data_IF_508926989903
#
_entry.id   IF_508926989903
#
_cell.length_a   1.000
_cell.length_b   1.000
_cell.length_c   1.000
_cell.angle_alpha   90.00
_cell.angle_beta   90.00
_cell.angle_gamma   90.00
#
_symmetry.space_group_name_H-M   'P 1'
#
loop_
_entity.id
_entity.type
_entity.pdbx_description
1 polymer ?
#
# COMPACT_ATOMS: atom_id res chain seq x y z
N UNK A 1 -32.98 68.11 -23.54
CA UNK A 1 -32.78 66.99 -22.20
C UNK A 1 -31.78 66.85 -21.60
N UNK A 2 -30.98 67.42 -20.59
CA UNK A 2 -29.51 67.59 -20.25
C UNK A 2 -29.41 66.49 -19.06
N UNK A 3 -27.70 65.66 -19.39
CA UNK A 3 -27.44 65.48 -17.87
C UNK A 3 -26.12 64.60 -18.58
N UNK A 4 -24.96 65.28 -18.14
CA UNK A 4 -23.93 64.82 -18.09
C UNK A 4 -23.30 63.69 -17.36
N UNK A 5 -22.52 62.96 -17.75
CA UNK A 5 -21.93 62.34 -16.94
C UNK A 5 -20.39 62.51 -16.35
N UNK A 6 -20.28 62.65 -15.11
CA UNK A 6 -19.22 63.42 -14.43
C UNK A 6 -18.29 62.10 -14.09
N UNK A 7 -16.93 61.72 -15.09
CA UNK A 7 -15.89 61.81 -14.55
C UNK A 7 -15.31 61.90 -13.21
N UNK A 8 -15.20 61.43 -12.12
CA UNK A 8 -14.05 61.59 -10.87
C UNK A 8 -13.25 60.97 -10.85
N UNK A 9 -11.54 61.46 -11.29
CA UNK A 9 -10.63 60.70 -11.07
C UNK A 9 -10.46 60.17 -9.88
N UNK A 10 -9.90 59.03 -9.63
CA UNK A 10 -9.71 58.76 -8.07
C UNK A 10 -8.21 58.81 -8.72
N UNK A 11 -7.40 59.65 -7.42
CA UNK A 11 -5.95 59.82 -7.42
C UNK A 11 -5.30 58.30 -6.73
N UNK A 12 -4.31 58.01 -7.94
CA UNK A 12 -3.38 56.83 -7.32
C UNK A 12 -2.75 56.75 -6.35
N UNK A 13 -2.79 56.65 -5.53
CA UNK A 13 -1.27 56.66 -3.98
C UNK A 13 -0.20 56.07 -4.75
N UNK A 14 0.89 56.46 -4.72
CA UNK A 14 2.15 55.53 -5.16
C UNK A 14 2.63 54.41 -4.24
N UNK A 15 3.08 53.67 -5.06
CA UNK A 15 2.94 52.25 -3.78
C UNK A 15 4.66 52.97 -2.74
N UNK A 16 4.34 52.38 -1.45
CA UNK A 16 5.09 52.65 -0.44
C UNK A 16 6.54 51.00 -0.65
N UNK A 17 7.38 51.83 -0.88
CA UNK A 17 8.24 50.68 -0.53
C UNK A 17 8.45 50.09 0.47
N UNK A 18 8.03 48.67 0.77
CA UNK A 18 8.51 47.82 1.56
C UNK A 18 10.12 47.34 1.63
N UNK A 19 10.97 48.14 2.36
CA UNK A 19 12.16 47.69 2.74
C UNK A 19 12.25 46.02 2.95
N UNK A 20 12.40 45.16 2.30
CA UNK A 20 12.71 43.49 2.86
C UNK A 20 14.25 43.64 3.32
N UNK A 21 14.28 43.21 4.28
CA UNK A 21 15.91 42.96 4.80
C UNK A 21 16.31 41.84 3.88
N UNK A 22 17.74 41.61 3.51
CA UNK A 22 17.97 40.67 3.45
C UNK A 22 18.37 39.86 4.49
N UNK A 23 17.58 38.38 3.90
CA UNK A 23 17.95 37.11 4.87
C UNK A 23 18.80 36.40 4.59
N UNK A 24 19.61 36.40 6.02
CA UNK A 24 21.26 35.77 6.19
C UNK A 24 20.87 34.77 5.19
N UNK A 25 21.76 34.32 4.73
CA UNK A 25 22.06 33.07 3.71
C UNK A 25 22.75 32.20 4.91
N UNK A 26 22.12 31.33 5.85
CA UNK A 26 22.48 30.15 6.73
C UNK A 26 23.46 29.29 5.94
N UNK A 27 24.49 29.44 5.93
CA UNK A 27 25.10 28.34 5.23
C UNK A 27 24.97 26.76 5.72
N UNK A 28 24.76 26.16 4.54
CA UNK A 28 24.33 25.06 4.48
C UNK A 28 24.64 23.67 5.75
N UNK A 29 23.80 23.17 6.15
CA UNK A 29 23.23 22.50 7.13
C UNK A 29 23.89 21.19 6.23
N UNK A 30 25.42 20.62 6.97
CA UNK A 30 25.87 19.37 6.25
C UNK A 30 24.73 18.45 6.49
N UNK A 31 24.33 17.36 4.85
CA UNK A 31 23.99 16.23 5.14
C UNK A 31 23.99 15.57 6.92
N UNK A 32 22.98 15.05 7.07
CA UNK A 32 23.21 14.01 8.30
C UNK A 32 24.16 12.90 7.78
N UNK A 33 25.43 12.48 8.31
CA UNK A 33 26.00 11.26 7.98
C UNK A 33 25.07 9.82 8.26
N UNK A 34 25.40 9.22 7.21
CA UNK A 34 24.84 7.90 7.28
C UNK A 34 24.12 7.69 8.54
N UNK A 35 23.16 7.71 8.95
CA UNK A 35 22.29 6.74 10.04
C UNK A 35 22.90 5.23 10.22
N UNK A 36 24.06 5.17 11.46
CA UNK A 36 23.59 4.17 12.10
C UNK A 36 22.88 2.62 11.73
N UNK A 37 22.77 1.77 11.00
CA UNK A 37 22.21 0.58 11.16
C UNK A 37 21.17 0.89 12.37
N UNK A 38 19.84 0.95 11.83
CA UNK A 38 18.57 0.60 12.95
C UNK A 38 18.68 -0.85 13.69
N UNK A 39 18.96 -0.76 15.13
CA UNK A 39 19.41 -2.04 15.79
C UNK A 39 18.04 -3.07 15.78
N UNK A 40 18.70 -4.73 15.68
CA UNK A 40 17.53 -5.32 15.48
C UNK A 40 16.08 -5.32 15.94
N UNK A 41 16.07 -5.05 17.22
CA UNK A 41 14.32 -5.13 17.50
C UNK A 41 13.64 -3.71 17.05
N UNK A 42 14.32 -2.72 16.56
CA UNK A 42 13.36 -1.33 16.39
C UNK A 42 13.07 -1.83 14.43
N UNK A 43 14.23 -2.78 13.57
CA UNK A 43 14.21 -3.30 12.22
C UNK A 43 12.70 -4.64 12.41
N UNK A 44 13.05 -5.30 13.61
CA UNK A 44 11.62 -5.65 14.17
C UNK A 44 10.11 -5.44 13.91
N UNK A 45 10.13 -4.59 14.62
CA UNK A 45 9.22 -3.60 14.76
C UNK A 45 8.39 -2.66 13.48
N UNK A 46 9.75 -2.30 13.06
CA UNK A 46 9.11 -2.15 11.48
C UNK A 46 8.44 -3.31 10.63
N UNK A 47 9.17 -3.95 10.29
CA UNK A 47 8.93 -5.73 9.46
C UNK A 47 7.62 -5.75 10.26
N UNK A 48 7.12 -6.05 11.70
CA UNK A 48 5.96 -6.47 12.14
C UNK A 48 5.17 -5.41 11.39
N UNK A 49 5.59 -4.22 11.80
CA UNK A 49 4.26 -2.49 11.30
C UNK A 49 3.92 -3.11 9.83
N UNK A 50 4.74 -3.24 8.89
CA UNK A 50 4.51 -3.84 7.53
C UNK A 50 3.39 -4.68 7.33
N UNK A 51 3.45 -6.05 8.03
CA UNK A 51 2.31 -6.82 8.17
C UNK A 51 1.03 -6.79 8.90
N UNK A 52 1.29 -5.89 10.13
CA UNK A 52 -0.14 -5.20 10.46
C UNK A 52 -0.41 -4.06 9.81
N UNK A 53 0.17 -3.23 9.74
CA UNK A 53 -0.49 -2.09 8.87
C UNK A 53 -1.15 -2.83 7.72
N UNK A 54 -0.54 -3.42 6.85
CA UNK A 54 -1.22 -4.01 5.82
C UNK A 54 -2.69 -4.29 6.07
N UNK A 55 -2.73 -5.27 6.58
CA UNK A 55 -3.75 -6.21 7.18
C UNK A 55 -4.76 -5.55 7.25
N UNK A 56 -4.51 -4.43 8.35
CA UNK A 56 -5.40 -2.93 8.93
C UNK A 56 -6.00 -2.26 8.29
N UNK A 57 -4.97 -2.13 6.91
CA UNK A 57 -5.55 -0.83 6.26
C UNK A 57 -6.92 -1.67 5.16
N UNK A 58 -6.37 -2.87 4.58
CA UNK A 58 -7.22 -3.75 4.21
C UNK A 58 -9.24 -3.61 4.63
N UNK A 59 -9.00 -4.37 6.01
CA UNK A 59 -10.21 -4.07 7.18
C UNK A 59 -10.67 -2.85 7.28
N UNK A 60 -9.83 -1.68 7.07
CA UNK A 60 -10.29 -0.95 7.16
C UNK A 60 -10.73 0.07 6.16
N UNK A 61 -10.40 -0.31 4.94
CA UNK A 61 -10.69 0.10 3.83
C UNK A 61 -12.24 -0.79 3.09
N UNK A 62 -12.23 -1.86 3.24
CA UNK A 62 -12.94 -2.72 2.56
C UNK A 62 -14.27 -2.37 2.38
N UNK A 63 -14.87 -1.68 3.39
CA UNK A 63 -16.21 -1.18 3.46
C UNK A 63 -17.02 0.09 2.66
N UNK A 64 -15.92 0.49 2.10
CA UNK A 64 -15.85 1.39 0.91
C UNK A 64 -15.71 0.98 -0.35
N UNK A 65 -15.03 -0.19 -0.72
CA UNK A 65 -14.47 -0.41 -1.82
C UNK A 65 -15.54 -0.59 -3.18
N UNK A 66 -14.73 -0.08 -4.33
CA UNK A 66 -15.62 -0.24 -5.47
C UNK A 66 -16.27 0.83 -6.06
N UNK A 67 -16.31 1.82 -4.87
CA UNK A 67 -17.00 2.91 -5.62
C UNK A 67 -15.84 3.96 -6.29
N UNK A 68 -16.40 4.28 -7.64
CA UNK A 68 -15.74 4.64 -7.86
C UNK A 68 -15.97 6.33 -8.00
N UNK A 69 -17.58 6.09 -7.98
CA UNK A 69 -18.04 7.82 -8.47
C UNK A 69 -18.04 8.60 -7.24
N UNK A 70 -17.61 9.61 -7.41
CA UNK A 70 -17.44 10.48 -6.15
C UNK A 70 -18.38 11.19 -5.46
N UNK A 71 -19.33 11.78 -5.98
CA UNK A 71 -20.59 12.56 -5.83
C UNK A 71 -21.16 10.23 -4.89
N UNK A 72 -21.38 9.78 -5.29
CA UNK A 72 -21.74 8.64 -4.65
C UNK A 72 -21.20 8.10 -3.39
N UNK A 73 -19.73 8.10 -3.25
CA UNK A 73 -18.92 8.42 -1.93
C UNK A 73 -19.25 9.34 -1.04
N UNK A 74 -19.37 10.75 -1.83
CA UNK A 74 -19.70 11.84 -0.68
C UNK A 74 -20.88 11.72 -0.17
N UNK A 75 -21.69 11.40 -1.14
CA UNK A 75 -22.93 11.16 -0.68
C UNK A 75 -22.96 10.13 0.88
N UNK A 76 -22.58 8.84 0.66
CA UNK A 76 -22.57 7.70 1.29
C UNK A 76 -21.91 8.07 2.83
N UNK A 77 -20.70 9.24 2.75
CA UNK A 77 -19.76 9.31 3.77
C UNK A 77 -21.00 10.60 4.67
N UNK A 78 -21.55 11.20 3.74
CA UNK A 78 -22.30 12.14 4.31
C UNK A 78 -23.48 12.18 4.96
N UNK A 79 -24.30 10.55 4.36
CA UNK A 79 -25.58 10.21 5.14
C UNK A 79 -25.10 9.15 6.47
N UNK A 80 -23.57 9.45 6.87
CA UNK A 80 -23.86 8.41 8.34
C UNK A 80 -22.60 9.40 8.84
N UNK A 81 -22.20 10.87 8.37
CA UNK A 81 -21.59 11.39 9.14
C UNK A 81 -20.00 11.23 9.44
N UNK A 82 -19.57 10.21 8.03
CA UNK A 82 -18.43 9.42 8.11
C UNK A 82 -17.48 10.26 7.51
N UNK A 83 -17.21 11.48 7.47
CA UNK A 83 -16.49 12.35 5.88
C UNK A 83 -15.07 12.43 6.60
N UNK A 84 -14.97 12.62 8.13
CA UNK A 84 -13.79 12.15 8.50
C UNK A 84 -13.32 11.09 9.15
N UNK A 85 -13.96 10.15 9.37
CA UNK A 85 -13.38 8.93 9.62
C UNK A 85 -14.08 7.82 8.63
N UNK A 86 -13.88 7.65 7.66
CA UNK A 86 -14.36 6.98 6.89
C UNK A 86 -13.94 5.54 6.75
N UNK A 87 -13.26 5.04 7.67
CA UNK A 87 -13.15 3.42 7.93
C UNK A 87 -13.79 2.73 8.82
N UNK A 88 -13.64 0.99 8.15
CA UNK A 88 -14.81 0.65 9.00
C UNK A 88 -16.27 0.62 8.56
N UNK A 89 -16.49 1.72 7.42
CA UNK A 89 -17.57 1.59 7.05
C UNK A 89 -18.92 0.43 6.81
N UNK A 90 -19.71 0.82 7.91
CA UNK A 90 -21.00 -0.56 8.04
C UNK A 90 -22.24 0.12 8.01
N UNK A 91 -23.11 -0.66 7.18
CA UNK A 91 -23.10 -2.15 6.80
C UNK A 91 -21.33 -1.79 5.35
N UNK A 92 -20.68 -2.64 5.16
CA UNK A 92 -20.18 -2.04 3.50
C UNK A 92 -20.97 -2.11 2.31
N UNK A 93 -20.50 -1.18 1.72
CA UNK A 93 -21.51 -0.32 0.90
C UNK A 93 -20.97 -1.10 -0.61
N UNK A 94 -20.64 -1.90 -0.94
CA UNK A 94 -20.02 -2.96 -1.89
C UNK A 94 -20.63 -3.90 -2.20
N UNK A 95 -21.46 -4.35 -3.09
CA UNK A 95 -22.95 -4.53 -3.17
C UNK A 95 -22.22 -6.33 -3.53
N UNK A 96 -21.24 -6.56 -3.54
CA UNK A 96 -20.48 -8.08 -3.88
C UNK A 96 -19.78 -8.48 -2.27
N UNK A 97 -19.91 -7.95 -1.81
CA UNK A 97 -19.40 -7.82 -0.13
C UNK A 97 -21.02 -8.31 0.91
N UNK A 98 -20.77 -9.90 1.13
CA UNK A 98 -21.75 -10.46 2.21
C UNK A 98 -21.09 -9.95 3.26
N UNK A 99 -19.84 -10.10 3.51
CA UNK A 99 -19.17 -9.84 4.97
C UNK A 99 -19.02 -8.49 5.50
N UNK A 100 -18.87 -8.78 7.09
CA UNK A 100 -19.09 -7.48 8.00
C UNK A 100 -17.88 -6.39 7.90
N UNK A 101 -18.14 -5.22 8.79
CA UNK A 101 -16.75 -4.60 8.49
C UNK A 101 -16.17 -4.73 9.52
N UNK A 102 -14.65 -4.89 9.09
CA UNK A 102 -13.41 -5.85 9.86
C UNK A 102 -13.03 -6.75 9.26
N UNK A 103 -14.09 -7.24 8.30
CA UNK A 103 -13.33 -8.51 7.52
C UNK A 103 -12.39 -7.75 6.57
N UNK A 104 -11.30 -8.47 6.13
CA UNK A 104 -10.74 -8.84 5.19
C UNK A 104 -11.43 -8.75 3.75
N UNK A 105 -10.92 -8.09 2.66
CA UNK A 105 -11.35 -7.86 1.49
C UNK A 105 -10.37 -9.05 0.63
N UNK A 106 -10.90 -9.42 -0.76
CA UNK A 106 -9.71 -10.22 -1.17
C UNK A 106 -8.23 -10.38 -1.45
N UNK A 107 -7.65 -9.00 -1.11
CA UNK A 107 -5.97 -8.59 -1.39
C UNK A 107 -5.90 -8.79 -0.08
N UNK A 108 -6.35 -8.45 0.92
CA UNK A 108 -6.10 -8.77 2.81
C UNK A 108 -6.04 -10.39 2.58
N UNK A 109 -6.84 -11.19 1.95
CA UNK A 109 -7.02 -12.39 2.05
C UNK A 109 -6.02 -13.05 1.43
N UNK A 110 -5.16 -12.48 0.65
CA UNK A 110 -4.00 -12.99 -0.30
C UNK A 110 -3.16 -13.44 0.69
N UNK A 111 -2.58 -11.46 1.22
CA UNK A 111 -2.02 -12.09 2.74
C UNK A 111 -2.39 -12.91 3.02
N UNK A 112 -3.34 -12.90 3.83
CA UNK A 112 -3.48 -13.70 5.19
C UNK A 112 -3.28 -15.03 4.79
N UNK A 113 -3.66 -15.51 3.57
CA UNK A 113 -2.97 -16.52 2.76
C UNK A 113 -1.94 -17.16 3.31
N UNK A 114 -1.09 -16.14 2.38
CA UNK A 114 0.53 -16.37 3.14
C UNK A 114 1.18 -16.28 4.72
N UNK A 115 0.46 -14.88 5.70
CA UNK A 115 0.42 -15.70 6.72
C UNK A 115 0.07 -16.82 7.53
N UNK A 116 -0.95 -17.24 7.01
CA UNK A 116 -1.13 -18.62 7.38
C UNK A 116 -0.60 -19.87 6.78
N UNK A 117 0.25 -19.76 5.94
CA UNK A 117 1.34 -20.23 4.91
C UNK A 117 2.14 -20.67 5.72
N UNK A 118 3.53 -19.34 5.79
CA UNK A 118 4.54 -19.55 6.53
C UNK A 118 4.64 -19.35 8.09
N UNK A 119 3.33 -19.13 8.56
CA UNK A 119 3.27 -19.49 10.20
C UNK A 119 3.10 -20.86 10.99
N UNK A 120 3.24 -22.08 9.80
CA UNK A 120 2.85 -24.11 10.09
C UNK A 120 4.85 -23.35 10.40
N UNK A 121 5.05 -24.58 11.60
CA UNK A 121 6.01 -24.53 11.87
C UNK A 121 7.04 -24.49 11.54
N UNK A 122 7.52 -25.71 10.15
CA UNK A 122 8.59 -26.08 9.92
C UNK A 122 9.07 -24.97 8.74
N UNK A 123 7.36 -23.89 8.41
CA UNK A 123 7.77 -22.60 7.12
C UNK A 123 8.38 -21.62 7.86
N UNK A 124 7.80 -21.43 9.15
CA UNK A 124 8.35 -20.49 10.12
C UNK A 124 9.90 -20.55 10.52
N UNK A 125 10.68 -21.98 10.48
CA UNK A 125 11.64 -22.61 10.78
C UNK A 125 12.28 -21.74 9.81
N UNK A 126 11.78 -22.39 8.49
CA UNK A 126 12.49 -22.00 6.94
C UNK A 126 12.69 -20.46 7.30
N UNK A 127 11.64 -19.49 7.37
CA UNK A 127 11.87 -18.32 7.26
C UNK A 127 12.48 -17.68 7.88
N UNK A 128 12.77 -18.06 9.32
CA UNK A 128 14.08 -17.58 10.01
C UNK A 128 15.52 -17.84 9.30
N UNK A 129 15.72 -18.72 9.03
CA UNK A 129 16.99 -18.96 8.54
C UNK A 129 17.03 -18.50 7.01
N UNK A 130 15.67 -17.82 6.41
CA UNK A 130 15.60 -16.70 5.46
C UNK A 130 15.91 -17.77 4.33
N UNK A 131 15.31 -18.82 4.55
CA UNK A 131 15.04 -20.31 3.16
C UNK A 131 14.41 -19.60 1.96
N UNK A 132 14.95 -20.27 0.64
CA UNK A 132 13.61 -19.57 -0.31
C UNK A 132 12.11 -20.35 -0.37
N UNK A 133 11.20 -19.30 -0.92
CA UNK A 133 10.24 -19.82 -0.40
C UNK A 133 9.81 -20.77 -1.61
N UNK A 134 9.15 -22.12 -1.62
CA UNK A 134 8.56 -22.87 -2.13
C UNK A 134 7.40 -22.56 -2.58
N UNK A 135 7.47 -21.63 -4.15
CA UNK A 135 6.27 -21.56 -5.38
C UNK A 135 5.31 -22.63 -5.12
N UNK A 136 5.65 -24.09 -5.86
CA UNK A 136 4.74 -24.76 -5.40
C UNK A 136 3.73 -25.01 -4.72
N UNK A 137 4.09 -25.30 -3.58
CA UNK A 137 3.12 -25.34 -1.98
C UNK A 137 2.64 -24.24 -1.71
N UNK A 138 3.72 -22.93 -2.37
CA UNK A 138 2.53 -21.73 -1.82
C UNK A 138 1.31 -21.58 -2.91
N UNK A 139 1.35 -22.05 -4.25
CA UNK A 139 0.43 -21.82 -4.98
C UNK A 139 -0.88 -22.56 -4.10
N UNK A 140 -0.55 -23.78 -3.62
CA UNK A 140 -1.37 -25.27 -3.82
C UNK A 140 -2.31 -23.96 -2.44
N UNK A 141 -1.02 -23.66 -0.82
CA UNK A 141 -1.75 -23.17 -0.12
C UNK A 141 -3.09 -21.70 -0.75
N UNK A 142 -2.51 -21.08 -1.40
CA UNK A 142 -3.22 -20.03 -1.81
C UNK A 142 -4.63 -20.51 -2.51
N UNK A 143 -4.82 -21.11 -3.26
CA UNK A 143 -5.78 -21.80 -4.03
C UNK A 143 -6.67 -22.39 -2.72
N UNK A 144 -6.17 -23.60 -1.88
CA UNK A 144 -6.75 -24.11 -0.49
C UNK A 144 -7.37 -22.82 0.01
N UNK A 145 -6.77 -22.01 0.60
CA UNK A 145 -6.88 -21.10 1.35
C UNK A 145 -8.38 -20.25 0.71
N UNK A 146 -8.35 -19.92 0.04
CA UNK A 146 -9.55 -19.22 -1.07
C UNK A 146 -10.60 -20.16 -1.39
N UNK A 147 -10.62 -21.19 -1.44
CA UNK A 147 -11.77 -22.44 -1.57
C UNK A 147 -11.92 -22.85 -0.38
N UNK A 148 -11.68 -22.76 0.77
CA UNK A 148 -12.09 -23.77 2.39
C UNK A 148 -11.94 -22.89 3.55
N UNK A 149 -11.62 -21.63 3.12
CA UNK A 149 -10.99 -20.65 4.69
C UNK A 149 -12.20 -19.45 4.25
N UNK A 150 -11.48 -19.08 3.23
CA UNK A 150 -12.03 -17.49 3.00
C UNK A 150 -13.36 -17.11 1.83
N UNK A 151 -14.53 -17.16 3.05
CA UNK A 151 -15.44 -16.84 2.81
C UNK A 151 -16.32 -15.92 1.75
N UNK A 152 -15.53 -15.11 1.66
CA UNK A 152 -15.72 -13.81 1.01
C UNK A 152 -15.53 -13.93 -0.70
N UNK A 153 -15.96 -12.45 -0.78
CA UNK A 153 -15.76 -12.26 -2.57
C UNK A 153 -14.33 -12.93 -3.39
N UNK A 154 -14.20 -14.10 -4.12
CA UNK A 154 -13.09 -14.12 -4.48
C UNK A 154 -13.15 -13.09 -5.96
N UNK A 155 -11.59 -12.36 -6.04
CA UNK A 155 -11.09 -11.71 -6.97
C UNK A 155 -10.82 -12.73 -9.06
N UNK A 156 -10.68 -11.85 -9.20
CA UNK A 156 -10.80 -12.82 -10.85
C UNK A 156 -9.56 -13.41 -11.02
N UNK A 157 -8.37 -12.74 -10.48
CA UNK A 157 -6.71 -12.93 -9.88
C UNK A 157 -6.58 -14.67 -9.55
N UNK A 158 -7.06 -15.00 -8.37
CA UNK A 158 -7.14 -15.54 -7.47
C UNK A 158 -7.94 -17.07 -8.29
N UNK A 159 -9.21 -16.47 -8.56
CA UNK A 159 -10.36 -17.01 -9.33
C UNK A 159 -9.29 -18.01 -11.23
N UNK A 160 -8.51 -17.30 -11.58
CA UNK A 160 -7.60 -18.06 -12.47
C UNK A 160 -6.78 -18.83 -11.51
N UNK A 161 -6.14 -18.75 -10.62
CA UNK A 161 -5.06 -19.35 -10.00
C UNK A 161 -6.05 -20.90 -9.72
N UNK A 162 -7.32 -20.62 -8.95
CA UNK A 162 -7.93 -21.88 -8.55
C UNK A 162 -8.35 -22.62 -10.01
N UNK A 163 -8.73 -22.23 -11.36
CA UNK A 163 -9.18 -22.26 -12.37
C UNK A 163 -7.92 -23.55 -13.15
N UNK A 164 -7.00 -22.64 -12.94
CA UNK A 164 -5.35 -23.39 -13.61
C UNK A 164 -5.30 -24.86 -12.63
N UNK A 165 -5.15 -24.46 -11.38
CA UNK A 165 -4.64 -25.74 -10.39
C UNK A 165 -5.52 -27.05 -10.44
N UNK A 166 -6.82 -26.93 -11.09
CA UNK A 166 -7.83 -27.69 -11.04
C UNK A 166 -8.07 -28.39 -13.10
N UNK A 167 -7.06 -27.29 -13.62
CA UNK A 167 -6.94 -27.82 -14.89
C UNK A 167 -5.75 -28.69 -15.18
N UNK A 168 -4.86 -29.36 -14.13
CA UNK A 168 -3.44 -29.77 -13.83
C UNK A 168 -2.70 -29.17 -13.82
N UNK A 169 -2.41 -27.43 -13.67
CA UNK A 169 -1.61 -26.78 -14.36
C UNK A 169 -0.42 -26.62 -12.86
N UNK A 170 0.96 -26.55 -13.20
CA UNK A 170 1.41 -27.02 -12.01
C UNK A 170 1.80 -25.29 -11.96
N UNK A 171 2.97 -24.77 -11.08
CA UNK A 171 4.01 -24.11 -10.84
C UNK A 171 4.96 -23.96 -11.53
N UNK A 172 5.34 -22.06 -12.59
CA UNK A 172 4.26 -21.25 -12.34
C UNK A 172 3.35 -20.93 -13.04
N UNK A 173 2.84 -21.97 -13.97
CA UNK A 173 1.63 -22.08 -15.17
C UNK A 173 0.09 -22.00 -14.14
N UNK A 174 0.52 -22.11 -12.79
CA UNK A 174 -1.18 -22.02 -12.05
C UNK A 174 -1.49 -20.34 -11.91
N UNK A 175 -0.18 -19.40 -12.21
CA UNK A 175 -0.28 -18.17 -12.47
C UNK A 175 -0.92 -17.57 -13.59
N UNK A 176 -1.73 -16.52 -14.09
CA UNK A 176 -2.22 -15.79 -14.87
C UNK A 176 -1.16 -14.75 -15.44
N UNK A 177 -1.15 -15.21 -16.88
CA UNK A 177 0.04 -14.80 -17.84
C UNK A 177 -0.48 -13.31 -18.22
N UNK A 178 -1.74 -12.97 -18.37
CA UNK A 178 -2.10 -11.67 -18.62
C UNK A 178 -2.73 -10.39 -17.78
N UNK A 179 -2.81 -10.98 -16.04
CA UNK A 179 -2.99 -10.58 -15.54
C UNK A 179 -2.11 -9.24 -14.66
N UNK A 180 -2.36 -8.32 -14.91
CA UNK A 180 -1.63 -6.71 -14.60
C UNK A 180 -2.13 -6.05 -13.55
N UNK A 181 -3.10 -6.81 -12.27
CA UNK A 181 -3.66 -5.97 -11.39
C UNK A 181 -2.52 -6.29 -10.52
N UNK A 182 -3.03 -5.40 -8.91
CA UNK A 182 -2.74 -4.80 -8.10
C UNK A 182 -1.78 -6.46 -7.00
N UNK A 183 -2.85 -7.43 -7.61
CA UNK A 183 -2.63 -8.73 -6.42
C UNK A 183 -0.63 -8.24 -6.47
N UNK A 184 0.61 -8.52 -7.46
CA UNK A 184 1.71 -8.40 -6.94
C UNK A 184 1.87 -7.74 -5.51
N UNK A 185 1.23 -6.85 -5.53
CA UNK A 185 1.52 -6.14 -4.40
C UNK A 185 0.93 -6.81 -2.88
N UNK A 186 0.23 -7.39 -3.17
CA UNK A 186 -0.45 -8.14 -1.50
C UNK A 186 0.29 -8.88 -1.25
N UNK A 187 1.50 -9.67 -1.84
CA UNK A 187 2.24 -10.61 -1.36
C UNK A 187 3.66 -9.69 -0.32
N UNK A 188 4.01 -8.68 -0.24
CA UNK A 188 5.52 -7.84 -0.40
C UNK A 188 5.69 -7.49 0.92
N UNK A 189 4.27 -7.47 2.06
CA UNK A 189 3.95 -6.98 2.99
C UNK A 189 5.28 -8.32 4.14
N UNK A 190 4.44 -9.16 3.97
CA UNK A 190 4.97 -10.56 4.72
C UNK A 190 6.43 -10.67 4.43
N UNK A 191 6.18 -10.87 2.77
CA UNK A 191 7.87 -11.03 2.29
C UNK A 191 8.99 -10.41 2.54
N UNK A 192 8.49 -8.63 2.43
CA UNK A 192 9.46 -7.83 2.89
C UNK A 192 9.69 -7.92 4.66
N UNK A 193 8.72 -8.25 5.23
CA UNK A 193 8.83 -7.97 6.86
C UNK A 193 10.12 -9.81 6.96
N UNK A 194 9.73 -10.52 6.42
CA UNK A 194 10.74 -11.52 6.32
C UNK A 194 12.35 -11.55 5.85
N UNK A 195 12.29 -10.72 4.49
CA UNK A 195 13.12 -11.23 3.95
C UNK A 195 14.18 -9.91 4.02
N UNK A 196 13.83 -8.65 4.79
CA UNK A 196 14.08 -7.46 4.17
C UNK A 196 16.38 -7.75 4.73
N UNK A 197 17.15 -7.45 4.11
CA UNK A 197 18.53 -7.19 4.12
C UNK A 197 19.20 -8.33 3.96
N UNK A 198 18.17 -9.55 3.17
CA UNK A 198 18.62 -10.79 2.81
C UNK A 198 18.42 -11.04 1.38
N UNK A 199 19.85 -11.39 0.88
CA UNK A 199 20.08 -11.73 -1.09
C UNK A 199 18.42 -12.56 -1.46
N UNK A 200 17.90 -13.13 -0.43
CA UNK A 200 16.97 -14.06 -0.92
C UNK A 200 15.56 -13.34 -1.27
N UNK A 201 15.81 -11.98 -1.17
CA UNK A 201 14.49 -10.97 -0.91
C UNK A 201 14.31 -11.28 -2.36
N UNK A 202 14.43 -10.81 -3.66
CA UNK A 202 14.32 -11.40 -4.72
C UNK A 202 13.48 -12.67 -5.40
N UNK A 203 14.36 -13.65 -4.90
CA UNK A 203 13.75 -14.75 -5.35
C UNK A 203 12.40 -15.23 -4.59
N UNK A 204 12.46 -14.84 -3.40
CA UNK A 204 11.33 -14.77 -2.28
C UNK A 204 9.75 -14.05 -3.03
N UNK A 205 10.18 -12.64 -3.36
CA UNK A 205 9.41 -12.11 -4.10
C UNK A 205 8.61 -12.31 -5.61
N UNK A 206 9.47 -13.23 -5.83
CA UNK A 206 9.33 -13.86 -7.76
C UNK A 206 8.59 -15.16 -7.23
N UNK A 207 8.70 -15.89 -6.33
CA UNK A 207 8.42 -17.24 -6.52
C UNK A 207 6.86 -16.49 -5.51
N UNK A 208 6.35 -15.68 -4.96
CA UNK A 208 5.23 -15.41 -4.53
C UNK A 208 4.73 -14.70 -5.16
N UNK A 209 5.03 -13.81 -6.33
CA UNK A 209 4.00 -13.13 -7.49
C UNK A 209 3.48 -14.02 -8.47
N UNK A 210 4.55 -15.11 -8.79
CA UNK A 210 4.77 -16.50 -10.14
C UNK A 210 3.43 -17.03 -9.80
N UNK A 211 3.35 -17.52 -8.23
CA UNK A 211 2.29 -18.33 -8.21
C UNK A 211 0.79 -17.96 -8.45
N UNK A 212 0.18 -17.01 -8.27
CA UNK A 212 -0.72 -16.15 -9.09
C UNK A 212 -0.77 -14.98 -10.25
N UNK A 213 0.43 -14.65 -10.36
CA UNK A 213 0.83 -14.00 -12.22
C UNK A 213 1.97 -14.42 -12.76
N UNK A 214 1.78 -14.97 -13.53
CA UNK A 214 2.88 -15.60 -14.26
C UNK A 214 4.01 -14.70 -15.49
N UNK A 215 3.69 -13.63 -15.30
CA UNK A 215 4.24 -12.55 -16.39
C UNK A 215 5.59 -11.45 -15.39
N UNK A 216 6.19 -11.32 -16.32
CA UNK A 216 7.63 -10.48 -15.77
C UNK A 216 7.32 -9.30 -15.26
N UNK A 217 6.39 -8.15 -16.24
CA UNK A 217 5.94 -6.65 -15.78
C UNK A 217 5.16 -6.70 -14.08
N UNK A 218 4.64 -8.09 -13.39
CA UNK A 218 4.22 -8.29 -12.18
C UNK A 218 5.26 -8.21 -11.49
N UNK A 219 6.22 -9.06 -11.44
CA UNK A 219 7.54 -9.63 -11.07
C UNK A 219 8.61 -8.06 -11.11
N UNK A 220 8.74 -7.42 -12.00
CA UNK A 220 9.18 -6.17 -12.08
C UNK A 220 9.01 -5.32 -11.40
N UNK A 221 7.59 -5.03 -11.05
CA UNK A 221 6.84 -4.04 -10.46
C UNK A 221 6.50 -4.40 -8.90
N UNK A 222 7.07 -5.91 -8.79
CA UNK A 222 6.73 -6.76 -7.44
C UNK A 222 7.97 -6.32 -6.40
N UNK A 223 9.44 -6.42 -7.08
CA UNK A 223 10.80 -6.83 -7.25
C UNK A 223 10.85 -4.78 -6.47
N UNK A 224 10.32 -3.77 -7.42
CA UNK A 224 10.66 -2.71 -6.86
C UNK A 224 10.02 -1.97 -6.24
N UNK A 225 8.60 -2.82 -5.61
CA UNK A 225 7.66 -2.63 -4.38
C UNK A 225 8.84 -3.00 -3.23
N UNK A 226 9.14 -4.12 -3.23
CA UNK A 226 9.71 -4.99 -2.18
C UNK A 226 10.71 -4.55 -1.76
N UNK A 227 11.51 -3.65 -2.71
CA UNK A 227 13.20 -3.10 -2.42
C UNK A 227 12.72 -1.54 -1.84
N UNK A 228 11.54 -0.73 -2.46
CA UNK A 228 10.78 0.86 -1.64
C UNK A 228 10.69 -0.40 -0.24
N UNK A 229 9.98 -0.97 0.17
CA UNK A 229 9.33 -1.14 1.33
C UNK A 229 10.74 -1.76 2.79
N UNK A 230 11.90 -2.58 1.72
CA UNK A 230 12.76 -2.86 2.42
C UNK A 230 13.45 -1.92 3.08
N UNK A 231 13.45 -0.42 2.00
CA UNK A 231 14.26 0.38 2.72
C UNK A 231 13.63 1.37 3.66
N UNK A 232 11.97 0.86 4.06
CA UNK A 232 11.73 1.56 5.19
C UNK A 232 11.92 0.75 6.08
N UNK A 233 11.05 -0.47 5.79
CA UNK A 233 11.48 -1.63 7.39
C UNK A 233 13.77 -1.69 7.53
N UNK A 234 14.52 -1.30 7.02
CA UNK A 234 15.95 -1.26 7.39
C UNK A 234 15.92 0.11 7.74
N UNK A 235 15.16 1.07 8.14
CA UNK A 235 15.25 2.31 9.05
C UNK A 235 15.45 3.90 8.15
N UNK A 236 14.99 3.39 7.01
CA UNK A 236 14.88 4.94 5.97
C UNK A 236 13.27 5.57 6.54
N UNK A 237 12.98 6.70 6.35
CA UNK A 237 11.59 7.75 5.98
C UNK A 237 11.43 7.07 4.84
N UNK A 238 9.87 6.93 4.75
CA UNK A 238 9.25 6.87 3.13
C UNK A 238 10.12 8.07 2.10
N UNK A 239 9.88 9.26 2.76
CA UNK A 239 10.78 10.14 1.71
C UNK A 239 11.81 9.91 0.72
N UNK A 240 12.91 9.46 2.20
CA UNK A 240 14.36 9.04 1.93
C UNK A 240 14.29 7.91 1.04
N UNK A 241 13.05 6.60 1.27
CA UNK A 241 13.21 5.58 0.09
C UNK A 241 13.10 5.73 -1.06
N UNK A 242 11.85 6.81 -1.37
CA UNK A 242 11.08 7.30 -2.53
C UNK A 242 12.31 8.04 -3.18
N UNK A 243 13.32 9.12 -2.49
CA UNK A 243 14.60 9.87 -3.21
C UNK A 243 15.34 9.00 -3.71
N UNK A 244 15.61 7.42 -2.94
CA UNK A 244 16.55 6.58 -3.39
C UNK A 244 16.12 5.45 -4.16
N UNK A 245 14.83 5.48 -4.59
CA UNK A 245 14.14 4.49 -5.82
C UNK A 245 13.97 5.90 -6.96
N UNK A 246 14.41 6.85 -7.03
CA UNK A 246 14.55 7.57 -8.19
C UNK A 246 16.04 7.96 -9.13
N UNK A 247 16.79 7.13 -7.75
CA UNK A 247 17.89 7.42 -8.82
C UNK A 247 18.63 6.28 -9.71
N UNK A 248 19.84 6.57 -10.66
CA UNK A 248 19.83 5.85 -11.27
C UNK A 248 20.47 4.47 -10.92
N UNK A 249 20.29 3.20 -11.32
CA UNK A 249 20.62 1.84 -10.80
C UNK A 249 20.11 1.34 -9.89
N UNK A 250 19.16 1.59 -8.71
CA UNK A 250 18.52 1.19 -8.21
C UNK A 250 17.44 0.69 -8.51
N UNK A 251 16.52 0.83 -9.26
CA UNK A 251 15.19 0.23 -9.79
C UNK A 251 15.69 0.50 -11.25
N UNK A 252 14.80 -0.41 -11.87
CA UNK A 252 14.84 -0.26 -13.31
C UNK A 252 14.16 0.67 -13.69
N UNK A 253 14.28 1.63 -15.23
CA UNK A 253 14.24 2.54 -15.27
C UNK A 253 12.70 3.22 -15.45
N UNK A 254 11.90 2.08 -16.16
CA UNK A 254 10.22 2.19 -16.01
C UNK A 254 9.89 2.52 -14.92
N UNK A 255 10.20 1.68 -13.45
CA UNK A 255 10.09 1.47 -12.32
C UNK A 255 10.48 3.20 -11.67
N UNK A 256 11.29 3.20 -11.95
CA UNK A 256 12.04 4.66 -11.52
C UNK A 256 11.26 6.05 -11.55
N UNK A 257 10.82 6.10 -12.89
CA UNK A 257 9.81 6.90 -13.85
C UNK A 257 8.28 6.90 -12.90
N UNK A 258 8.22 5.52 -12.66
CA UNK A 258 6.49 5.61 -11.90
C UNK A 258 6.64 6.44 -10.79
N UNK A 259 7.62 6.03 -10.00
CA UNK A 259 8.14 6.46 -8.51
C UNK A 259 7.97 8.55 -8.49
N UNK A 260 8.80 8.64 -9.58
CA UNK A 260 8.85 9.93 -9.87
C UNK A 260 8.11 10.80 -10.28
N UNK A 261 7.18 10.00 -11.19
CA UNK A 261 5.74 11.02 -11.30
C UNK A 261 5.23 10.44 -10.22
N UNK A 262 4.62 9.89 -9.33
CA UNK A 262 3.80 10.18 -7.95
C UNK A 262 4.60 11.00 -7.14
N UNK A 263 5.84 11.15 -7.25
CA UNK A 263 6.47 12.04 -5.85
C UNK A 263 6.44 13.31 -6.83
N UNK A 264 6.14 13.71 -8.25
CA UNK A 264 5.76 14.90 -8.85
C UNK A 264 4.28 15.22 -8.42
N UNK A 265 3.13 14.62 -8.67
CA UNK A 265 1.68 14.72 -7.61
C UNK A 265 2.17 15.11 -6.54
N UNK A 266 2.77 15.30 -5.52
CA UNK A 266 2.34 15.76 -4.35
C UNK A 266 2.20 17.03 -4.38
N UNK A 267 2.24 17.80 -5.03
CA UNK A 267 1.67 19.54 -4.79
C UNK A 267 -0.08 19.73 -6.03
N UNK A 268 -0.40 18.59 -5.93
CA UNK A 268 -1.85 18.29 -6.76
C UNK A 268 -2.60 17.82 -5.35
N UNK A 269 -3.65 18.35 -5.40
CA UNK A 269 -4.61 17.66 -4.57
C UNK A 269 -4.60 16.08 -4.84
N UNK A 270 -4.78 15.35 -3.72
CA UNK A 270 -4.46 13.69 -3.81
C UNK A 270 -5.78 13.47 -4.78
N UNK A 271 -6.55 13.37 -4.63
CA UNK A 271 -7.89 12.58 -5.30
C UNK A 271 -7.52 13.45 -6.62
N UNK A 272 -7.39 14.55 -7.19
CA UNK A 272 -6.84 14.85 -9.06
C UNK A 272 -5.90 14.04 -9.12
N UNK A 273 -4.85 13.70 -8.62
CA UNK A 273 -3.74 12.66 -9.08
C UNK A 273 -3.56 11.55 -9.15
N UNK A 274 -4.77 10.98 -8.15
CA UNK A 274 -5.09 9.68 -8.01
C UNK A 274 -6.16 9.63 -9.04
N UNK A 275 -7.04 9.84 -9.59
CA UNK A 275 -8.04 9.81 -10.84
C UNK A 275 -7.00 10.23 -12.07
N UNK A 276 -6.26 10.66 -12.13
CA UNK A 276 -5.28 10.66 -13.46
C UNK A 276 -4.23 9.31 -13.68
N UNK A 277 -3.98 8.76 -12.43
CA UNK A 277 -3.11 7.44 -12.51
C UNK A 277 -4.02 6.44 -12.81
N UNK A 278 -4.93 6.49 -12.52
CA UNK A 278 -6.20 5.67 -11.83
C UNK A 278 -6.94 4.80 -10.99
N UNK A 279 -7.83 4.78 -10.50
CA UNK A 279 -8.34 4.40 -9.25
C UNK A 279 -8.95 2.71 -9.49
N UNK A 280 -8.56 2.20 -10.46
CA UNK A 280 -8.93 0.71 -10.41
C UNK A 280 -7.64 0.02 -10.35
N UNK A 281 -7.89 -1.61 -10.48
CA UNK A 281 -7.02 -2.31 -9.77
C UNK A 281 -5.93 -2.36 -10.64
N UNK A 282 -5.65 -2.03 -11.96
CA UNK A 282 -4.79 -1.96 -12.96
C UNK A 282 -3.29 -1.10 -12.27
N UNK A 283 -2.43 -2.32 -12.60
CA UNK A 283 -1.01 -1.29 -12.29
C UNK A 283 -0.48 -0.81 -13.69
N UNK A 284 0.38 0.24 -13.37
CA UNK A 284 0.70 0.92 -12.65
C UNK A 284 0.21 1.94 -11.53
N UNK A 285 -1.36 2.34 -11.52
CA UNK A 285 -1.70 3.26 -11.22
C UNK A 285 -2.04 2.92 -9.33
N UNK A 286 -2.46 1.76 -9.31
CA UNK A 286 -2.73 0.97 -7.91
C UNK A 286 -1.37 1.63 -7.07
N UNK A 287 0.18 1.19 -7.77
CA UNK A 287 1.53 1.33 -7.34
C UNK A 287 2.01 3.07 -6.50
N UNK A 288 1.04 4.00 -8.20
CA UNK A 288 1.69 5.53 -8.19
C UNK A 288 0.92 5.77 -7.07
N UNK A 289 -0.77 5.60 -6.92
CA UNK A 289 -1.72 6.03 -5.94
C UNK A 289 -0.68 6.07 -4.20
N UNK A 290 -0.63 4.44 -4.39
CA UNK A 290 -0.04 4.05 -3.04
C UNK A 290 1.10 5.24 -2.64
N UNK A 291 2.19 5.15 -3.53
CA UNK A 291 3.40 5.69 -3.07
C UNK A 291 3.05 6.86 -3.08
N UNK A 292 2.26 8.05 -3.02
CA UNK A 292 1.43 9.18 -3.42
C UNK A 292 0.96 9.19 -2.04
N UNK A 293 0.64 8.38 -1.69
CA UNK A 293 -0.87 8.53 -0.15
C UNK A 293 0.38 8.33 0.67
N UNK A 294 1.09 7.35 0.64
CA UNK A 294 2.44 7.34 1.45
C UNK A 294 3.39 8.45 1.91
N UNK A 295 3.45 9.35 0.76
CA UNK A 295 4.43 10.27 0.64
C UNK A 295 4.14 11.87 1.10
N UNK A 296 2.52 11.58 1.41
CA UNK A 296 1.69 12.83 1.63
C UNK A 296 1.05 12.74 3.42
N UNK A 297 1.38 11.57 3.70
CA UNK A 297 1.23 11.29 5.42
C UNK A 297 1.76 11.50 6.20
N UNK A 298 0.45 12.11 6.96
CA UNK A 298 1.51 12.72 8.62
C UNK A 298 0.91 11.62 9.93
N UNK A 299 0.33 10.60 9.20
CA UNK A 299 0.31 9.25 10.43
C UNK A 299 -0.18 8.03 9.02
N UNK A 300 0.00 7.06 10.07
CA UNK A 300 -0.92 5.83 9.75
C UNK A 300 -1.98 5.89 9.28
N UNK A 301 -2.94 6.43 9.73
CA UNK A 301 -4.60 6.55 9.44
C UNK A 301 -4.62 7.84 8.58
N UNK A 302 -4.08 9.24 8.96
CA UNK A 302 -4.47 9.89 7.56
C UNK A 302 -3.80 9.54 6.17
N UNK A 303 -2.82 8.75 6.27
CA UNK A 303 -2.64 7.84 4.60
C UNK A 303 -3.73 7.17 4.24
N UNK A 304 -4.29 6.42 5.25
CA UNK A 304 -5.29 5.39 5.02
C UNK A 304 -6.23 5.90 4.26
N UNK A 305 -6.79 6.75 5.07
CA UNK A 305 -8.07 8.14 5.10
C UNK A 305 -7.81 8.64 3.52
N UNK A 306 -7.28 9.15 3.41
CA UNK A 306 -6.57 9.84 2.41
C UNK A 306 -6.52 8.62 1.16
N UNK A 307 -6.40 7.40 1.02
CA UNK A 307 -6.82 6.54 -0.16
C UNK A 307 -7.81 5.95 -0.04
N UNK A 308 -8.75 6.04 0.76
CA UNK A 308 -10.38 5.85 0.95
C UNK A 308 -11.01 7.08 0.07
N UNK A 309 -10.59 8.13 0.07
CA UNK A 309 -11.29 9.28 -0.30
C UNK A 309 -11.17 9.65 -2.21
N UNK A 310 -10.22 8.73 -2.18
CA UNK A 310 -10.06 8.39 -3.97
C UNK A 310 -10.83 7.36 -4.84
N UNK A 311 -11.67 6.63 -3.42
CA UNK A 311 -12.48 5.70 -3.83
C UNK A 311 -11.52 4.39 -5.03
N UNK A 312 -12.88 4.02 -5.79
CA UNK A 312 -12.55 2.62 -6.60
C UNK A 312 -11.93 1.64 -5.81
N UNK A 313 -10.99 1.00 -6.51
CA UNK A 313 -10.39 -0.28 -6.10
C UNK A 313 -9.36 0.57 -4.80
N UNK A 314 -9.67 0.94 -3.79
CA UNK A 314 -8.96 1.39 -2.47
C UNK A 314 -8.42 -0.08 -1.90
N UNK A 315 -8.67 -1.23 -1.30
CA UNK A 315 -8.46 -2.20 -0.98
C UNK A 315 -7.21 -2.83 -1.51
N UNK A 316 -6.82 -3.27 -2.73
CA UNK A 316 -5.74 -3.29 -3.33
C UNK A 316 -4.19 -2.34 -2.97
N UNK A 317 -4.55 -1.29 -3.36
CA UNK A 317 -4.26 -0.24 -3.02
C UNK A 317 -3.79 0.00 -1.24
N UNK A 318 -4.44 -0.18 -0.32
CA UNK A 318 -4.79 0.01 1.04
C UNK A 318 -3.58 -1.22 1.60
N UNK A 319 -3.01 -2.34 0.98
CA UNK A 319 -2.55 -3.45 1.48
C UNK A 319 -0.93 -2.74 1.13
N UNK A 320 -0.51 -2.05 -0.09
CA UNK A 320 0.67 -1.51 -0.21
C UNK A 320 1.04 -0.40 0.55
N UNK A 321 0.49 0.66 0.80
CA UNK A 321 0.04 1.77 1.66
C UNK A 321 0.01 1.62 2.67
N UNK A 322 -0.71 0.90 3.41
CA UNK A 322 -0.49 0.23 4.94
C UNK A 322 0.67 -0.43 4.72
N UNK A 323 1.35 -0.94 4.37
CA UNK A 323 2.67 -1.66 4.56
C UNK A 323 4.03 -0.44 4.98
N UNK A 324 3.66 0.67 3.78
CA UNK A 324 4.79 1.47 3.77
C UNK A 324 4.62 2.12 5.05
N UNK A 325 3.04 2.41 5.34
CA UNK A 325 2.81 3.55 6.55
C UNK A 325 3.36 2.47 7.97
N UNK A 326 2.89 1.44 8.04
CA UNK A 326 3.10 0.51 8.97
C UNK A 326 4.19 0.17 9.35
N UNK A 327 5.18 0.01 8.23
CA UNK A 327 6.83 0.07 8.52
C UNK A 327 7.55 1.18 8.88
N UNK A 328 7.09 2.12 8.17
CA UNK A 328 7.58 3.62 8.58
C UNK A 328 7.12 3.70 10.25
N UNK A 329 6.05 3.65 10.90
CA UNK A 329 5.74 4.13 12.37
C UNK A 329 5.62 2.78 13.01
N UNK A 330 5.97 2.00 12.81
CA UNK A 330 6.14 0.90 13.90
C UNK A 330 4.68 0.29 14.14
N UNK A 331 4.63 -0.76 14.92
CA UNK A 331 2.95 -1.04 15.31
C UNK A 331 2.31 -0.68 16.09
N UNK A 332 2.91 0.13 16.85
CA UNK A 332 2.05 1.29 17.87
C UNK A 332 2.18 2.26 17.24
N UNK A 333 2.66 2.69 15.45
CA UNK A 333 1.73 3.53 14.61
C UNK A 333 0.20 3.19 13.82
N UNK A 334 0.24 2.08 14.07
CA UNK A 334 -1.47 1.12 13.76
C UNK A 334 -1.81 1.32 15.40
N UNK A 335 -3.26 2.05 14.70
CA UNK A 335 -4.36 2.17 15.77
C UNK A 335 -4.98 0.72 16.56
N UNK A 336 -5.05 0.99 17.73
CA UNK A 336 -5.20 -0.87 18.61
C UNK A 336 -6.77 -0.74 18.42
N UNK A 337 -7.16 0.70 18.48
CA UNK A 337 -8.53 0.76 18.05
C UNK A 337 -9.12 -0.30 16.12
N UNK A 338 -8.15 0.15 15.70
CA UNK A 338 -8.20 -0.72 14.08
C UNK A 338 -8.01 -2.00 14.45
N UNK A 339 -7.18 -2.78 14.95
CA UNK A 339 -6.63 -3.87 15.33
C UNK A 339 -7.54 -4.46 15.64
N UNK A 340 -8.39 -3.95 16.72
CA UNK A 340 -9.12 -4.72 17.23
C UNK A 340 -10.72 -4.64 17.06
N UNK A 341 -10.73 -3.82 15.95
CA UNK A 341 -12.25 -4.24 14.64
C UNK A 341 -11.63 -5.55 13.68
N UNK A 342 -10.53 -5.54 13.46
CA UNK A 342 -10.25 -7.05 12.26
C UNK A 342 -10.38 -7.96 12.86
N UNK A 343 -11.19 -8.80 12.09
CA UNK A 343 -11.88 -10.15 12.18
C UNK A 343 -10.69 -10.88 12.09
N UNK A 344 -10.77 -11.62 13.33
CA UNK A 344 -9.65 -12.65 13.71
C UNK A 344 -8.21 -12.15 14.23
N UNK A 345 -7.82 -10.82 14.57
CA UNK A 345 -7.04 -10.39 14.91
C UNK A 345 -5.96 -10.97 15.71
N UNK A 346 -6.13 -11.78 16.84
CA UNK A 346 -5.70 -12.46 17.70
C UNK A 346 -4.37 -13.67 17.16
N UNK A 347 -5.72 -13.90 16.10
CA UNK A 347 -4.88 -15.46 15.46
C UNK A 347 -3.64 -15.15 14.33
N UNK A 348 -3.91 -13.80 13.78
CA UNK A 348 -2.97 -12.88 13.09
C UNK A 348 -1.85 -12.70 13.52
N UNK A 349 -2.27 -11.92 14.84
CA UNK A 349 -0.76 -10.84 16.03
C UNK A 349 -0.14 -12.38 15.89
N UNK A 350 -0.63 -13.21 16.16
CA UNK A 350 -0.13 -15.01 16.82
C UNK A 350 0.91 -15.33 15.97
N UNK A 351 0.49 -15.07 14.20
CA UNK A 351 1.38 -15.98 13.00
C UNK A 351 2.34 -14.81 12.54
N UNK A 352 2.10 -13.45 12.87
CA UNK A 352 2.89 -12.74 12.32
C UNK A 352 4.33 -12.88 13.44
N UNK A 353 4.24 -13.02 14.75
CA UNK A 353 4.60 -12.97 15.77
C UNK A 353 5.64 -14.39 15.88
N UNK A 354 5.61 -15.56 14.85
CA UNK A 354 5.75 -16.75 14.64
C UNK A 354 6.63 -16.37 13.59
N UNK A 355 6.53 -15.92 12.70
CA UNK A 355 7.36 -15.37 11.16
C UNK A 355 8.24 -14.42 11.38
N UNK A 356 7.80 -13.31 11.61
CA UNK A 356 8.54 -11.76 12.05
C UNK A 356 9.55 -12.31 12.89
N UNK A 357 10.80 -13.08 12.86
CA UNK A 357 11.77 -12.95 14.01
C UNK A 357 12.86 -12.13 13.32
#
# INVERSE_FOLDING_TARGET
MQLAATHQRAAFAAPRTVTVAPRSVSTAATAPAAQGSMGPAATRDRAKGAVVGALVADAATMGLHWIYDQGKLQQLLASKGKQAAPEFFDPPSCPFYEMPSGSLSPYGGELHALLRYMSQPALAAAAASKAPLDGPSWAAALAGYFKDVYAGYKNKSVKSVIANIEAGKAYPATGDAEDTQANSLCKLPLIAAVYAGSPELPAAVEASIRAQQNNDASVTMGLAAAKILEKVILGSSIDEALAWAQQQGNLPPAEAQLVSAALAAKGEPFNTAAQKFGVACSMPGAFQNALLAAAGANSYSDGIRTNMMAGGDNCSRSVYLGALLGAAYGVEGVPQEWRAKVTGWPEMEAAIDAVVV
#
